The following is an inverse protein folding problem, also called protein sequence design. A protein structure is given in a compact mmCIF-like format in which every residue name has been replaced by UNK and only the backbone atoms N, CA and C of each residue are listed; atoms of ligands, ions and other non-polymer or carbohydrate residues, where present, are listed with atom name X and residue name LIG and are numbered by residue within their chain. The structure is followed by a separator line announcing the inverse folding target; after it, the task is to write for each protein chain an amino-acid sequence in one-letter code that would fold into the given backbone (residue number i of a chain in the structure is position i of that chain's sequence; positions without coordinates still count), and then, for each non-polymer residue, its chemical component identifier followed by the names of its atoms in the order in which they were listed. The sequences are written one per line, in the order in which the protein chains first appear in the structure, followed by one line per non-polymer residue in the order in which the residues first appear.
data_IF_968876760237
#
_entry.id   IF_968876760237
#
_cell.length_a   1.000
_cell.length_b   1.000
_cell.length_c   1.000
_cell.angle_alpha   90.00
_cell.angle_beta   90.00
_cell.angle_gamma   90.00
#
_symmetry.space_group_name_H-M   'P 1'
#
loop_
_entity.id
_entity.type
_entity.pdbx_description
1 polymer ?
#
# COMPACT_ATOMS: atom_id res chain seq x y z
N UNK A 1 23.83 7.19 -55.62
CA UNK A 1 23.64 6.85 -54.67
C UNK A 1 21.91 7.32 -54.32
N UNK A 2 21.36 7.04 -53.44
CA UNK A 2 20.07 7.28 -52.85
C UNK A 2 20.36 7.56 -51.18
N UNK A 3 20.05 9.00 -51.02
CA UNK A 3 19.93 9.52 -49.51
C UNK A 3 19.08 8.74 -48.80
N UNK A 4 19.86 8.74 -47.60
CA UNK A 4 18.99 8.39 -46.48
C UNK A 4 17.88 9.37 -45.82
N UNK A 5 16.77 9.67 -46.08
CA UNK A 5 16.24 10.74 -45.51
C UNK A 5 16.09 9.92 -43.80
N UNK A 6 16.82 11.29 -43.10
CA UNK A 6 17.42 11.20 -41.52
C UNK A 6 15.42 11.69 -41.33
N UNK A 7 15.30 11.56 -40.37
CA UNK A 7 14.23 10.97 -38.97
C UNK A 7 13.91 12.49 -37.95
N UNK A 8 13.06 13.14 -38.27
CA UNK A 8 12.58 14.45 -37.86
C UNK A 8 12.28 13.76 -36.04
N UNK A 9 12.54 12.62 -35.54
CA UNK A 9 12.17 12.44 -34.43
C UNK A 9 13.20 11.95 -33.63
N UNK A 10 14.41 11.86 -33.90
CA UNK A 10 15.72 11.82 -33.49
C UNK A 10 16.54 12.95 -32.71
N UNK A 11 15.45 13.85 -31.91
CA UNK A 11 15.80 14.59 -30.93
C UNK A 11 16.60 14.00 -29.49
N UNK A 12 17.78 13.90 -29.92
CA UNK A 12 18.25 13.78 -28.60
C UNK A 12 17.58 12.17 -27.46
N UNK A 13 18.67 11.42 -28.12
CA UNK A 13 18.79 10.30 -27.24
C UNK A 13 19.89 10.32 -26.26
N UNK A 14 19.54 11.40 -25.08
CA UNK A 14 20.71 11.43 -23.82
C UNK A 14 20.85 9.94 -23.66
N UNK A 15 22.21 10.01 -23.52
CA UNK A 15 23.29 8.76 -22.87
C UNK A 15 22.60 8.36 -21.45
N UNK A 16 22.31 7.66 -21.71
CA UNK A 16 21.48 6.74 -19.95
C UNK A 16 22.67 6.51 -19.52
N UNK A 17 22.92 6.94 -18.13
CA UNK A 17 23.99 7.12 -17.21
C UNK A 17 23.26 5.93 -16.45
N UNK A 18 23.74 4.80 -15.88
CA UNK A 18 23.54 3.59 -14.53
C UNK A 18 24.30 4.01 -13.74
N UNK A 19 23.95 4.28 -12.62
CA UNK A 19 24.80 4.39 -11.53
C UNK A 19 24.94 3.29 -10.57
N UNK A 20 25.70 2.82 -9.93
CA UNK A 20 25.77 1.63 -9.05
C UNK A 20 26.20 1.81 -8.04
N UNK A 21 25.83 1.88 -6.08
CA UNK A 21 26.59 2.17 -5.49
C UNK A 21 27.04 0.79 -4.92
N UNK A 22 28.15 1.03 -3.52
CA UNK A 22 28.35 -0.03 -3.39
C UNK A 22 27.40 -0.36 -2.18
N UNK A 23 27.11 -1.82 -2.18
CA UNK A 23 26.20 -2.53 -0.97
C UNK A 23 26.25 -1.69 0.82
N UNK A 24 25.52 -1.10 1.08
CA UNK A 24 25.74 -0.76 2.19
C UNK A 24 25.09 -2.25 3.31
N UNK A 25 25.85 -2.95 4.37
CA UNK A 25 25.47 -4.06 4.83
C UNK A 25 25.36 -3.20 6.58
N UNK A 26 24.27 -3.74 6.77
CA UNK A 26 23.99 -3.02 8.61
C UNK A 26 23.77 -4.20 9.15
N UNK A 27 24.31 -4.32 10.16
CA UNK A 27 23.96 -5.54 11.04
C UNK A 27 22.88 -4.48 12.39
N UNK A 28 21.56 -5.66 12.56
CA UNK A 28 20.38 -5.19 13.31
C UNK A 28 20.61 -5.93 14.73
N UNK A 29 20.75 -5.67 16.04
CA UNK A 29 21.01 -5.97 16.87
C UNK A 29 19.31 -6.52 17.50
N UNK A 30 19.16 -7.54 18.06
CA UNK A 30 17.94 -8.17 18.85
C UNK A 30 17.47 -6.65 19.88
N UNK A 31 16.33 -7.44 20.17
CA UNK A 31 15.43 -6.42 21.24
C UNK A 31 16.28 -6.72 22.88
N UNK A 32 16.63 -5.66 22.96
CA UNK A 32 17.11 -6.09 24.73
C UNK A 32 16.10 -6.64 25.43
N UNK A 33 17.13 -7.90 26.51
CA UNK A 33 16.18 -8.86 27.52
C UNK A 33 15.48 -8.14 28.99
N UNK A 34 16.14 -6.63 29.15
CA UNK A 34 15.82 -6.04 30.22
C UNK A 34 14.50 -4.86 29.95
N UNK A 35 14.45 -4.58 28.22
CA UNK A 35 13.35 -3.70 27.53
C UNK A 35 11.60 -4.33 28.56
N UNK A 36 10.84 -3.26 28.55
CA UNK A 36 9.68 -3.97 29.23
C UNK A 36 8.36 -4.61 28.35
N UNK A 37 7.57 -4.81 29.16
CA UNK A 37 6.56 -5.50 27.78
C UNK A 37 5.70 -4.39 27.23
N UNK A 38 6.38 -3.75 26.12
CA UNK A 38 5.62 -2.43 25.64
C UNK A 38 6.30 -2.42 24.26
N UNK A 39 6.08 -1.49 23.58
CA UNK A 39 5.88 -1.16 22.11
C UNK A 39 7.90 -1.23 22.01
N UNK A 40 8.40 -1.80 21.10
CA UNK A 40 9.67 -1.38 20.95
C UNK A 40 10.20 -0.10 20.72
N UNK A 41 10.86 1.09 20.86
CA UNK A 41 10.78 2.47 20.80
C UNK A 41 12.63 2.97 20.66
N UNK A 42 13.02 2.20 19.52
CA UNK A 42 14.50 2.43 19.39
C UNK A 42 15.23 4.10 19.21
N UNK A 43 15.13 5.05 19.64
CA UNK A 43 15.43 6.11 20.00
C UNK A 43 16.38 6.86 20.11
N UNK A 44 16.89 7.99 19.11
CA UNK A 44 17.72 9.00 19.86
C UNK A 44 17.83 9.78 20.92
N UNK A 45 16.24 10.04 20.89
CA UNK A 45 15.36 11.53 22.20
C UNK A 45 14.04 11.07 22.39
N UNK A 46 13.21 11.05 22.94
CA UNK A 46 12.09 10.71 23.29
C UNK A 46 12.13 11.76 24.23
N UNK A 47 10.87 12.73 23.62
CA UNK A 47 10.01 13.82 24.56
C UNK A 47 8.09 13.54 24.27
N UNK A 48 7.76 14.10 25.82
CA UNK A 48 6.63 14.08 26.17
C UNK A 48 6.17 15.38 26.72
N UNK A 49 5.54 16.17 26.19
CA UNK A 49 5.08 17.47 26.76
C UNK A 49 3.04 17.88 26.29
N UNK A 50 2.67 18.30 27.48
CA UNK A 50 1.28 18.36 27.71
C UNK A 50 0.91 19.94 27.33
N UNK A 51 -0.10 20.02 26.92
CA UNK A 51 -0.75 21.28 27.38
C UNK A 51 -2.61 21.44 27.16
N UNK A 52 -2.80 22.26 27.90
CA UNK A 52 -4.73 22.87 28.33
C UNK A 52 -5.36 23.59 27.83
N UNK A 53 -6.37 23.21 27.48
CA UNK A 53 -7.35 24.74 27.02
C UNK A 53 -7.49 25.24 28.36
N UNK A 54 -8.05 24.66 29.41
CA UNK A 54 -8.24 26.06 30.45
C UNK A 54 -7.63 24.79 31.15
N UNK A 55 -6.73 25.67 32.56
CA UNK A 55 -5.66 25.31 33.59
C UNK A 55 -6.61 24.37 34.56
N UNK A 56 -5.87 23.20 34.58
CA UNK A 56 -6.42 21.70 35.35
C UNK A 56 -6.68 22.06 37.17
N UNK A 57 -6.80 23.29 37.53
CA UNK A 57 -6.63 23.84 38.78
C UNK A 57 -7.79 24.83 38.69
N UNK A 58 -8.70 24.96 37.42
CA UNK A 58 -10.01 26.19 37.17
C UNK A 58 -11.11 25.52 36.63
N UNK A 59 -11.21 24.63 36.23
CA UNK A 59 -12.08 23.24 35.98
C UNK A 59 -13.24 22.92 36.69
N UNK A 60 -14.59 22.76 36.26
CA UNK A 60 -15.90 23.43 36.46
C UNK A 60 -16.61 22.49 35.86
N UNK A 61 -17.70 21.48 37.00
CA UNK A 61 -19.09 20.65 36.58
C UNK A 61 -19.27 20.78 35.42
N UNK A 62 -19.74 19.91 34.04
CA UNK A 62 -20.06 20.56 32.86
C UNK A 62 -19.38 21.02 32.03
N UNK A 63 -18.57 21.64 32.45
CA UNK A 63 -17.27 22.47 31.51
C UNK A 63 -16.30 21.51 31.21
N UNK A 64 -16.53 21.31 29.21
CA UNK A 64 -15.31 20.67 29.01
C UNK A 64 -13.83 21.41 28.72
N UNK A 65 -12.92 20.83 29.26
CA UNK A 65 -11.43 21.01 29.09
C UNK A 65 -10.66 20.02 27.89
N UNK A 66 -10.05 20.67 27.10
CA UNK A 66 -9.17 19.58 26.12
C UNK A 66 -7.79 19.82 26.87
N UNK A 67 -7.19 18.71 26.47
CA UNK A 67 -5.79 18.05 27.47
C UNK A 67 -5.19 17.41 25.72
N UNK A 68 -4.03 18.24 25.31
CA UNK A 68 -3.24 17.81 24.19
C UNK A 68 -1.58 17.47 24.56
N UNK A 69 -1.71 16.26 24.36
CA UNK A 69 -0.36 15.11 24.61
C UNK A 69 0.55 15.17 23.23
N UNK A 70 1.62 15.79 22.82
CA UNK A 70 2.51 15.53 22.31
C UNK A 70 3.43 14.67 22.36
N UNK A 71 3.48 13.93 21.72
CA UNK A 71 4.91 12.68 21.76
C UNK A 71 5.59 12.93 20.45
N UNK A 72 7.17 13.05 20.83
CA UNK A 72 8.06 13.27 19.63
C UNK A 72 9.56 12.51 19.82
N UNK A 73 9.38 11.64 18.74
CA UNK A 73 11.04 10.67 18.71
C UNK A 73 11.64 10.94 17.56
N UNK A 74 12.78 11.06 18.17
CA UNK A 74 14.26 11.03 16.92
C UNK A 74 14.56 9.61 16.68
N UNK A 75 14.77 9.38 15.61
CA UNK A 75 14.80 8.33 14.73
C UNK A 75 13.34 7.71 14.72
N UNK A 76 12.62 7.40 15.16
CA UNK A 76 11.46 7.28 14.69
C UNK A 76 10.36 7.80 13.92
N UNK A 77 9.53 6.75 13.71
CA UNK A 77 8.38 7.10 13.05
C UNK A 77 7.16 7.73 13.58
N UNK A 78 6.17 8.57 13.22
CA UNK A 78 4.84 9.16 14.51
C UNK A 78 4.02 8.39 14.61
N UNK A 79 3.92 6.87 13.23
CA UNK A 79 3.30 6.01 13.57
C UNK A 79 3.57 4.73 14.56
N UNK A 80 5.19 5.34 14.97
CA UNK A 80 5.84 3.82 15.91
C UNK A 80 5.15 4.14 17.17
N UNK A 81 4.75 5.80 17.71
CA UNK A 81 4.66 6.45 18.82
C UNK A 81 3.56 6.02 19.58
N UNK A 82 3.62 5.24 20.49
CA UNK A 82 1.92 4.74 21.33
C UNK A 82 0.84 5.49 21.71
N UNK A 83 -0.31 5.48 21.46
CA UNK A 83 -1.44 5.94 21.61
C UNK A 83 -1.55 6.25 23.11
N UNK A 84 -2.09 7.46 23.77
CA UNK A 84 -2.20 7.97 24.96
C UNK A 84 -3.38 6.92 25.35
N UNK A 85 -3.79 6.51 26.43
CA UNK A 85 -4.58 5.83 26.91
C UNK A 85 -4.87 6.27 28.21
N UNK A 86 -6.82 6.70 28.43
CA UNK A 86 -7.24 7.13 29.36
C UNK A 86 -8.02 6.06 29.76
N UNK A 87 -7.85 5.23 31.21
CA UNK A 87 -8.84 4.64 31.97
C UNK A 87 -9.85 5.42 31.84
N UNK A 88 -11.54 4.89 31.80
CA UNK A 88 -12.15 4.95 32.87
C UNK A 88 -11.62 5.40 34.60
N UNK A 89 -12.29 6.82 35.12
CA UNK A 89 -12.32 7.66 35.87
C UNK A 89 -13.72 7.92 36.39
N UNK A 90 -14.02 7.50 37.40
CA UNK A 90 -15.25 8.17 37.88
C UNK A 90 -15.52 9.20 38.16
N UNK A 91 -16.18 10.70 37.65
CA UNK A 91 -16.27 11.56 38.07
C UNK A 91 -15.87 12.29 36.36
N UNK A 92 -15.26 11.68 35.93
CA UNK A 92 -14.47 12.43 34.38
C UNK A 92 -14.50 11.55 33.36
N UNK A 93 -15.44 12.10 32.07
CA UNK A 93 -15.86 11.70 31.25
C UNK A 93 -14.42 12.17 29.68
N UNK A 94 -14.38 10.97 28.75
CA UNK A 94 -12.77 11.52 28.42
C UNK A 94 -13.48 11.22 27.20
N UNK A 95 -13.48 12.41 26.05
CA UNK A 95 -13.51 12.39 24.28
C UNK A 95 -12.67 12.49 23.42
N UNK A 96 -11.65 11.06 23.03
CA UNK A 96 -10.63 11.18 22.11
C UNK A 96 -10.77 11.81 20.85
N UNK A 97 -10.12 12.74 21.04
CA UNK A 97 -10.16 13.05 19.01
C UNK A 97 -9.38 12.34 18.48
N UNK A 98 -9.27 12.57 16.98
CA UNK A 98 -8.43 11.41 16.19
C UNK A 98 -7.30 12.04 16.35
N UNK A 99 -6.28 11.11 16.36
CA UNK A 99 -4.43 11.64 16.73
C UNK A 99 -4.08 12.29 15.22
N UNK A 100 -2.87 13.24 15.23
CA UNK A 100 -2.25 14.24 14.54
C UNK A 100 -0.93 13.09 14.50
N UNK A 101 -0.62 12.47 13.43
CA UNK A 101 0.46 11.95 13.30
C UNK A 101 1.37 12.19 12.00
N UNK A 102 2.24 12.96 12.13
CA UNK A 102 3.55 13.34 11.13
C UNK A 102 5.11 13.09 11.77
N UNK A 103 5.78 13.09 10.32
CA UNK A 103 7.11 13.31 9.98
C UNK A 103 7.69 14.12 9.10
N UNK A 104 9.15 14.35 9.85
CA UNK A 104 9.48 15.23 9.21
C UNK A 104 11.42 14.98 9.31
N UNK A 105 11.92 15.44 8.39
CA UNK A 105 13.43 15.50 8.53
C UNK A 105 14.17 16.40 9.51
N UNK A 106 14.79 16.62 9.96
CA UNK A 106 15.83 16.82 10.92
C UNK A 106 17.31 16.68 10.13
N UNK A 107 18.48 17.58 10.62
CA UNK A 107 20.10 17.21 10.63
C UNK A 107 20.16 16.05 11.32
N UNK A 108 19.65 15.51 12.06
CA UNK A 108 19.83 14.52 13.01
C UNK A 108 18.93 13.46 12.78
N UNK A 109 18.40 13.09 11.50
CA UNK A 109 17.49 12.16 10.54
C UNK A 109 16.30 12.37 10.88
N UNK A 110 15.42 11.16 11.03
CA UNK A 110 13.42 11.37 10.84
C UNK A 110 13.44 11.60 12.01
N UNK A 111 12.43 12.35 12.30
CA UNK A 111 11.69 13.03 13.10
C UNK A 111 10.23 12.40 13.34
N UNK A 112 9.63 12.09 14.21
CA UNK A 112 7.93 11.44 14.15
C UNK A 112 7.66 12.21 15.72
N UNK A 113 6.07 12.98 15.30
CA UNK A 113 5.69 13.53 16.50
C UNK A 113 4.17 12.79 16.04
N UNK A 114 3.40 12.52 17.29
CA UNK A 114 2.13 12.12 17.73
C UNK A 114 1.87 12.77 18.63
N UNK A 115 0.12 13.35 18.28
CA UNK A 115 -0.21 14.29 19.24
C UNK A 115 -1.66 13.72 19.29
N UNK A 116 -1.84 13.78 20.57
CA UNK A 116 -3.37 12.88 21.12
C UNK A 116 -4.34 14.09 22.16
N UNK A 117 -5.20 14.72 21.19
CA UNK A 117 -6.28 15.49 22.24
C UNK A 117 -7.53 14.69 22.67
N UNK A 118 -7.56 15.43 23.69
CA UNK A 118 -8.69 14.33 24.64
C UNK A 118 -9.52 15.48 25.13
N UNK A 119 -10.93 15.87 25.23
CA UNK A 119 -12.05 16.13 25.57
C UNK A 119 -12.37 16.14 27.03
N UNK A 120 -12.00 16.65 28.17
CA UNK A 120 -12.15 15.99 29.34
C UNK A 120 -13.61 16.70 30.07
N UNK A 121 -14.42 16.03 30.30
CA UNK A 121 -15.62 16.74 30.92
C UNK A 121 -16.22 16.41 32.40
N UNK A 122 -15.49 17.14 33.50
CA UNK A 122 -16.05 16.60 34.88
C UNK A 122 -17.33 16.42 35.24
N UNK A 123 -17.99 16.11 35.94
CA UNK A 123 -19.70 15.47 36.35
C UNK A 123 -19.52 15.49 37.71
N UNK A 124 -18.54 15.65 38.23
CA UNK A 124 -18.46 15.65 40.06
C UNK A 124 -17.68 16.36 40.48
N UNK A 125 -17.76 17.53 41.48
CA UNK A 125 -16.57 18.44 42.07
C UNK A 125 -15.79 17.97 43.09
N UNK A 126 -14.81 18.33 43.04
CA UNK A 126 -13.56 18.00 43.82
C UNK A 126 -12.80 17.76 43.05
N UNK A 127 -11.69 16.47 44.07
CA UNK A 127 -10.11 16.81 43.08
C UNK A 127 -9.96 15.14 42.30
N UNK A 128 -9.62 15.06 41.58
CA UNK A 128 -9.12 14.20 40.78
C UNK A 128 -7.85 13.97 40.25
N UNK A 129 -7.29 12.93 40.24
CA UNK A 129 -5.93 12.70 39.64
C UNK A 129 -6.11 11.72 38.15
N UNK A 130 -5.73 12.68 37.27
CA UNK A 130 -5.07 11.81 35.82
C UNK A 130 -3.52 11.30 36.48
N UNK A 131 -3.53 9.95 36.40
CA UNK A 131 -2.35 9.20 36.51
C UNK A 131 -1.02 9.65 35.49
N UNK A 132 0.16 9.49 36.12
CA UNK A 132 1.23 9.41 35.37
C UNK A 132 1.41 8.92 34.01
N UNK A 133 1.80 9.02 32.75
CA UNK A 133 2.26 9.02 31.43
C UNK A 133 3.73 8.33 31.33
N UNK A 134 3.49 7.34 31.33
CA UNK A 134 5.29 6.86 31.39
C UNK A 134 5.47 6.14 30.23
N UNK A 135 6.41 6.54 28.77
CA UNK A 135 6.87 5.40 28.12
C UNK A 135 7.89 5.41 27.84
N UNK A 136 8.65 3.67 28.09
CA UNK A 136 9.49 3.39 28.05
C UNK A 136 10.51 3.33 26.59
N UNK A 137 11.91 3.42 26.50
CA UNK A 137 12.41 4.01 25.23
C UNK A 137 13.40 3.78 25.33
N UNK A 138 13.94 3.20 24.31
CA UNK A 138 15.83 2.58 24.02
C UNK A 138 16.13 3.57 23.24
N UNK A 139 17.28 4.50 24.38
CA UNK A 139 18.15 5.34 24.18
C UNK A 139 19.59 4.42 23.17
N UNK A 140 19.11 4.66 21.93
CA UNK A 140 20.30 4.45 21.21
C UNK A 140 22.01 5.02 20.93
N UNK A 141 21.84 6.17 21.80
CA UNK A 141 23.24 7.06 21.53
C UNK A 141 23.64 6.54 22.98
N UNK A 142 22.89 6.28 24.36
CA UNK A 142 23.98 5.78 25.27
C UNK A 142 23.72 3.71 25.74
N UNK A 143 22.86 3.45 24.62
CA UNK A 143 22.40 2.00 24.86
C UNK A 143 22.09 1.56 26.21
N UNK A 144 21.40 2.26 26.37
CA UNK A 144 20.30 2.09 27.82
C UNK A 144 18.91 2.29 27.65
N UNK A 145 18.32 1.70 28.53
CA UNK A 145 16.51 1.81 28.70
C UNK A 145 16.02 3.39 29.74
N UNK A 146 15.76 3.89 29.22
CA UNK A 146 15.03 5.40 29.26
C UNK A 146 13.40 5.43 29.30
N UNK A 147 13.32 6.61 29.97
CA UNK A 147 11.88 6.54 30.45
C UNK A 147 11.01 8.05 30.00
N UNK A 148 10.47 8.27 29.15
CA UNK A 148 9.62 9.43 28.78
C UNK A 148 8.19 9.60 30.12
N UNK A 149 8.73 10.64 30.41
CA UNK A 149 7.59 10.92 32.12
C UNK A 149 6.95 12.26 31.81
N UNK A 150 5.95 11.78 31.72
CA UNK A 150 4.54 12.74 32.08
C UNK A 150 3.99 12.63 33.16
N UNK A 151 4.70 13.74 33.94
CA UNK A 151 3.88 13.40 35.83
C UNK A 151 2.37 13.86 35.67
N UNK A 152 1.41 12.84 37.06
CA UNK A 152 0.22 12.86 37.95
C UNK A 152 0.10 14.01 37.55
N UNK A 153 -1.52 14.59 37.23
CA UNK A 153 -1.59 15.82 37.44
C UNK A 153 -3.36 16.18 38.27
N UNK A 154 -3.00 16.55 38.90
CA UNK A 154 -4.31 16.84 40.27
C UNK A 154 -5.24 17.70 39.39
N UNK A 155 -6.51 17.04 38.96
CA UNK A 155 -7.55 18.39 38.82
C UNK A 155 -8.20 19.01 40.05
N UNK A 156 -8.38 20.50 39.39
CA UNK A 156 -9.63 20.62 41.10
C UNK A 156 -10.28 20.88 40.22
N UNK A 157 -11.78 20.41 40.40
CA UNK A 157 -12.86 20.91 39.87
C UNK A 157 -14.26 21.54 40.65
N UNK A 158 -14.07 22.80 40.19
CA UNK A 158 -15.22 23.60 41.15
C UNK A 158 -16.91 23.19 40.98
N UNK A 159 -17.80 23.08 42.35
CA UNK A 159 -19.15 23.20 41.37
C UNK A 159 -19.60 24.11 40.01
N UNK A 160 -20.53 23.54 39.34
CA UNK A 160 -21.42 24.31 38.11
C UNK A 160 -21.50 25.43 38.59
N UNK A 161 -21.52 26.71 37.93
CA UNK A 161 -21.66 27.94 38.05
C UNK A 161 -23.89 27.75 38.28
N UNK A 162 -24.35 28.25 39.19
CA UNK A 162 -25.37 28.18 39.23
C UNK A 162 -26.84 29.22 38.19
N UNK A 163 -25.73 29.64 37.55
CA UNK A 163 -26.06 30.57 36.16
C UNK A 163 -26.57 29.81 35.25
N UNK A 164 -26.55 28.56 35.01
CA UNK A 164 -26.71 27.88 33.56
C UNK A 164 -27.47 26.77 33.88
N UNK A 165 -28.37 26.45 34.83
CA UNK A 165 -29.39 25.65 34.65
C UNK A 165 -30.65 26.00 33.64
N UNK A 166 -30.79 25.28 32.85
CA UNK A 166 -32.11 26.10 32.53
C UNK A 166 -32.97 25.27 33.10
N UNK A 167 -34.32 26.33 33.99
CA UNK A 167 -35.09 25.68 34.61
C UNK A 167 -35.89 25.09 33.89
N UNK A 168 -35.77 23.35 34.10
CA UNK A 168 -36.44 22.50 34.48
C UNK A 168 -38.15 22.72 34.61
N UNK A 169 -39.21 23.27 34.48
CA UNK A 169 -40.02 23.56 35.02
C UNK A 169 -40.95 22.55 35.81
N UNK A 170 -40.88 22.42 36.62
CA UNK A 170 -41.02 21.39 37.62
C UNK A 170 -43.02 21.03 37.60
N UNK A 171 -43.70 20.09 37.27
CA UNK A 171 -44.72 19.48 37.03
C UNK A 171 -45.53 19.75 38.52
N UNK A 172 -46.26 21.28 38.56
CA UNK A 172 -47.61 21.43 39.42
C UNK A 172 -48.32 20.65 39.02
N UNK A 173 -49.13 20.12 39.42
CA UNK A 173 -50.27 18.96 39.87
C UNK A 173 -51.22 20.38 40.26
N UNK A 174 -52.08 20.62 39.32
CA UNK A 174 -53.19 21.26 39.72
C UNK A 174 -54.39 21.05 39.23
N UNK A 175 -55.54 20.84 39.74
CA UNK A 175 -57.03 20.48 39.76
C UNK A 175 -57.89 21.04 38.79
N UNK A 176 -58.53 19.85 38.21
CA UNK A 176 -59.27 20.27 37.26
C UNK A 176 -60.85 20.92 37.96
N UNK A 177 -61.51 22.08 37.58
CA UNK A 177 -62.69 21.29 36.95
C UNK A 177 -63.12 22.29 36.10
N UNK A 178 -64.16 21.61 35.61
CA UNK A 178 -65.36 21.84 34.42
C UNK A 178 -65.31 22.74 33.01
N UNK A 179 -65.40 22.23 32.11
CA UNK A 179 -66.52 22.04 30.83
C UNK A 179 -67.16 23.43 30.60
N UNK A 180 -66.33 24.07 29.29
CA UNK A 180 -67.74 24.02 28.15
C UNK A 180 -67.06 24.83 26.50
N UNK A 181 -67.28 24.38 25.91
CA UNK A 181 -67.11 23.97 24.63
C UNK A 181 -67.03 25.67 23.66
N UNK A 182 -65.63 25.93 23.48
CA UNK A 182 -65.89 26.68 21.81
C UNK A 182 -64.77 26.74 21.15
N UNK A 183 -64.64 26.09 19.98
CA UNK A 183 -63.73 25.82 19.22
C UNK A 183 -63.61 27.14 18.32
N UNK A 184 -62.39 27.64 18.91
CA UNK A 184 -61.67 28.18 17.55
C UNK A 184 -60.56 28.05 17.20
N UNK A 185 -59.73 27.12 16.33
CA UNK A 185 -58.88 26.48 15.57
C UNK A 185 -58.18 27.54 14.57
N UNK A 186 -56.50 28.07 15.54
CA UNK A 186 -55.69 29.11 15.01
C UNK A 186 -54.93 27.58 13.80
N UNK A 187 -54.17 28.75 13.11
CA UNK A 187 -54.06 27.61 11.37
C UNK A 187 -52.96 26.50 11.86
N UNK A 188 -52.76 25.48 11.46
CA UNK A 188 -51.66 24.44 11.54
C UNK A 188 -51.10 24.83 10.15
N UNK A 189 -49.78 25.70 10.16
CA UNK A 189 -48.75 26.10 9.39
C UNK A 189 -48.47 24.35 9.03
N UNK A 190 -49.09 24.18 8.15
CA UNK A 190 -48.66 22.86 7.01
C UNK A 190 -47.24 23.04 6.44
N UNK A 191 -45.98 22.45 6.87
CA UNK A 191 -44.68 22.80 6.39
C UNK A 191 -44.58 21.56 5.14
N UNK A 192 -44.95 22.08 4.34
CA UNK A 192 -45.32 21.12 3.18
C UNK A 192 -44.67 19.75 3.31
N UNK A 193 -45.48 18.60 2.36
CA UNK A 193 -45.22 17.51 2.47
C UNK A 193 -43.51 17.18 1.58
N UNK A 194 -42.53 16.80 2.31
CA UNK A 194 -41.31 16.72 1.39
C UNK A 194 -41.93 15.54 0.13
N UNK A 195 -42.22 15.55 -1.20
CA UNK A 195 -42.97 14.81 -1.88
C UNK A 195 -42.53 13.52 -1.35
N UNK A 196 -43.48 12.17 -1.80
CA UNK A 196 -43.34 11.41 -2.05
C UNK A 196 -41.72 10.82 -3.41
N UNK A 197 -41.92 11.37 -4.03
CA UNK A 197 -40.47 11.53 -5.23
C UNK A 197 -39.10 11.63 -4.49
N UNK A 198 -39.27 12.56 -3.35
CA UNK A 198 -37.47 12.72 -2.70
C UNK A 198 -37.02 11.58 -1.91
N UNK A 199 -38.27 10.77 -1.27
CA UNK A 199 -38.14 9.11 -0.99
C UNK A 199 -37.56 8.14 -1.88
N UNK A 200 -37.73 8.41 -3.23
CA UNK A 200 -37.36 7.49 -4.05
C UNK A 200 -36.02 7.49 -4.96
N UNK A 201 -35.37 8.86 -5.10
CA UNK A 201 -34.01 9.71 -5.82
C UNK A 201 -32.90 8.77 -5.43
N UNK A 202 -32.99 9.19 -3.81
CA UNK A 202 -31.81 8.17 -3.32
C UNK A 202 -31.71 7.16 -2.81
N UNK A 203 -32.87 6.41 -3.62
CA UNK A 203 -33.15 4.66 -3.57
C UNK A 203 -32.35 4.63 -5.01
N UNK A 204 -32.77 5.22 -5.52
CA UNK A 204 -32.16 4.98 -7.68
C UNK A 204 -30.96 5.33 -7.21
N UNK A 205 -30.09 6.31 -6.80
CA UNK A 205 -28.88 6.32 -6.89
C UNK A 205 -28.14 5.94 -6.22
N UNK A 206 -28.61 5.06 -4.89
CA UNK A 206 -27.62 4.06 -3.95
C UNK A 206 -27.61 2.84 -4.94
N UNK A 207 -28.74 2.15 -5.49
CA UNK A 207 -29.05 1.02 -6.65
C UNK A 207 -28.05 1.62 -7.46
N UNK A 208 -28.05 1.90 -8.40
CA UNK A 208 -27.21 2.49 -9.19
C UNK A 208 -25.58 2.50 -9.07
N UNK A 209 -25.31 3.25 -8.11
CA UNK A 209 -24.43 2.68 -7.28
C UNK A 209 -23.64 1.60 -7.13
N UNK A 210 -23.95 1.06 -5.70
CA UNK A 210 -23.96 -0.66 -5.74
C UNK A 210 -23.91 -1.10 -6.74
N UNK A 211 -25.22 -1.01 -7.52
CA UNK A 211 -25.03 -2.12 -9.04
C UNK A 211 -22.95 -1.47 -9.75
N UNK A 212 -22.61 -0.32 -9.90
CA UNK A 212 -22.04 0.29 -10.71
C UNK A 212 -20.64 -0.27 -9.50
N UNK A 213 -20.25 -0.60 -8.32
CA UNK A 213 -19.71 -1.41 -7.87
C UNK A 213 -19.46 -2.44 -7.64
N UNK A 214 -20.60 -3.50 -8.29
CA UNK A 214 -20.40 -4.69 -8.43
C UNK A 214 -20.29 -5.04 -9.40
N UNK A 215 -20.19 -4.33 -10.47
CA UNK A 215 -19.82 -4.08 -11.59
C UNK A 215 -18.36 -4.37 -11.65
N UNK A 216 -17.62 -2.93 -10.97
CA UNK A 216 -16.07 -2.78 -10.98
C UNK A 216 -15.67 -3.38 -10.53
N UNK A 217 -16.40 -4.36 -9.26
CA UNK A 217 -15.71 -5.69 -8.46
C UNK A 217 -15.47 -7.03 -9.02
N UNK A 218 -16.50 -7.37 -10.09
CA UNK A 218 -16.74 -8.01 -10.96
C UNK A 218 -15.64 -8.15 -12.22
N UNK A 219 -15.34 -6.98 -12.63
CA UNK A 219 -14.50 -7.01 -13.74
C UNK A 219 -13.14 -6.56 -12.93
N UNK A 220 -12.78 -6.24 -11.76
CA UNK A 220 -11.31 -6.08 -10.84
C UNK A 220 -10.58 -8.09 -10.59
N UNK A 221 -12.47 -8.48 -10.00
CA UNK A 221 -12.06 -10.07 -9.89
C UNK A 221 -11.84 -11.02 -11.38
N UNK A 222 -12.15 -10.75 -12.29
CA UNK A 222 -12.28 -11.11 -13.73
C UNK A 222 -10.77 -10.86 -14.21
N UNK A 223 -10.01 -9.69 -14.28
CA UNK A 223 -8.72 -9.01 -14.24
C UNK A 223 -8.19 -10.16 -13.57
N UNK A 224 -8.16 -9.71 -11.89
CA UNK A 224 -7.54 -10.79 -11.66
C UNK A 224 -7.19 -12.26 -11.63
N UNK A 225 -8.15 -12.81 -12.11
CA UNK A 225 -8.30 -13.82 -12.81
C UNK A 225 -7.63 -14.65 -14.06
N UNK A 226 -7.45 -13.06 -15.23
CA UNK A 226 -6.82 -13.10 -15.87
C UNK A 226 -5.38 -12.57 -15.54
N UNK A 227 -5.11 -12.12 -14.62
CA UNK A 227 -3.85 -11.68 -13.92
C UNK A 227 -2.66 -13.61 -14.21
N UNK A 228 -2.12 -13.54 -14.79
CA UNK A 228 -1.09 -14.29 -14.91
C UNK A 228 -0.70 -14.75 -13.24
N UNK A 229 -0.43 -16.27 -12.28
CA UNK A 229 0.10 -16.43 -11.18
C UNK A 229 1.29 -15.33 -11.15
N UNK A 230 1.65 -15.10 -9.81
CA UNK A 230 3.20 -14.55 -9.69
C UNK A 230 4.09 -15.35 -9.82
N UNK A 231 5.30 -15.00 -10.91
CA UNK A 231 6.39 -15.86 -10.69
C UNK A 231 7.03 -16.11 -9.54
N UNK A 232 6.70 -17.97 -9.15
CA UNK A 232 7.36 -18.41 -8.21
C UNK A 232 8.97 -18.31 -8.23
N UNK A 233 9.72 -18.29 -7.46
CA UNK A 233 11.04 -18.29 -7.07
C UNK A 233 11.69 -19.17 -8.56
N UNK A 234 12.53 -18.61 -8.71
CA UNK A 234 13.43 -19.85 -9.74
C UNK A 234 14.82 -20.49 -8.78
N UNK A 235 14.10 -21.64 -9.45
CA UNK A 235 15.39 -22.82 -9.16
C UNK A 235 15.65 -23.67 -10.24
N UNK A 236 16.67 -24.51 -10.86
CA UNK A 236 17.60 -24.23 -11.97
C UNK A 236 17.29 -23.64 -13.03
N UNK A 237 17.95 -23.35 -14.07
CA UNK A 237 18.00 -22.44 -15.37
C UNK A 237 17.34 -23.62 -16.57
N UNK A 238 17.40 -24.73 -16.11
CA UNK A 238 17.24 -26.35 -17.56
C UNK A 238 15.32 -26.57 -16.95
N UNK A 239 14.83 -26.33 -16.19
CA UNK A 239 13.16 -26.65 -16.16
C UNK A 239 12.45 -25.28 -16.62
N UNK A 240 13.01 -24.14 -16.87
CA UNK A 240 12.54 -23.07 -17.31
C UNK A 240 12.85 -22.80 -18.86
N UNK A 241 14.12 -23.51 -19.93
CA UNK A 241 13.88 -23.25 -21.10
C UNK A 241 12.99 -24.20 -21.72
N UNK A 242 13.15 -26.14 -21.00
CA UNK A 242 12.26 -26.92 -22.01
C UNK A 242 10.51 -26.63 -21.34
N UNK A 243 10.34 -25.83 -20.20
CA UNK A 243 9.17 -25.60 -20.84
C UNK A 243 8.64 -24.13 -21.42
N UNK A 244 9.76 -23.56 -21.88
CA UNK A 244 9.01 -22.55 -22.69
C UNK A 244 9.01 -23.02 -24.56
N UNK A 245 9.89 -23.87 -24.78
CA UNK A 245 9.80 -24.59 -25.21
C UNK A 245 8.73 -25.86 -26.13
N UNK A 246 8.37 -26.55 -24.90
CA UNK A 246 6.83 -27.10 -25.17
C UNK A 246 6.15 -25.95 -25.72
N UNK A 247 5.95 -24.67 -25.01
CA UNK A 247 4.94 -24.04 -24.89
C UNK A 247 5.06 -22.88 -26.48
N UNK A 248 6.30 -23.42 -27.00
CA UNK A 248 6.67 -22.35 -28.06
C UNK A 248 6.14 -23.61 -29.15
N UNK A 249 6.09 -24.85 -28.91
CA UNK A 249 5.57 -25.83 -30.41
C UNK A 249 4.35 -25.95 -30.26
N UNK A 250 3.61 -25.54 -28.79
CA UNK A 250 2.12 -25.74 -28.76
C UNK A 250 1.43 -24.53 -29.52
N UNK A 251 2.21 -23.39 -29.19
CA UNK A 251 1.30 -22.04 -30.03
C UNK A 251 1.82 -22.31 -31.19
N UNK A 252 2.89 -23.26 -32.02
CA UNK A 252 3.26 -23.24 -33.64
C UNK A 252 1.95 -24.07 -33.68
N UNK A 253 1.58 -25.57 -33.24
CA UNK A 253 0.58 -26.41 -33.53
C UNK A 253 -0.67 -25.80 -33.62
N UNK A 254 -1.27 -24.70 -32.71
CA UNK A 254 -2.60 -23.95 -32.56
C UNK A 254 -2.57 -23.14 -33.48
N UNK A 255 -1.30 -22.58 -34.73
CA UNK A 255 -1.91 -21.88 -36.14
C UNK A 255 -1.83 -20.12 -35.63
N UNK A 256 -1.87 -20.00 -34.58
CA UNK A 256 -2.06 -18.83 -33.67
C UNK A 256 -0.75 -18.01 -34.06
N UNK A 257 -0.38 -17.22 -35.17
CA UNK A 257 0.82 -16.96 -35.35
C UNK A 257 1.17 -15.75 -34.40
N UNK A 258 0.53 -15.05 -33.87
CA UNK A 258 0.64 -14.15 -32.75
C UNK A 258 1.33 -14.60 -31.59
N UNK A 259 0.44 -15.85 -31.00
CA UNK A 259 1.16 -16.56 -29.84
C UNK A 259 2.69 -17.29 -30.12
N UNK A 260 2.62 -17.74 -31.63
CA UNK A 260 3.54 -18.73 -32.14
C UNK A 260 4.95 -17.66 -31.75
N UNK A 261 5.16 -16.38 -32.74
CA UNK A 261 5.99 -14.83 -32.05
C UNK A 261 6.13 -15.11 -30.85
N UNK A 262 5.33 -14.97 -29.72
CA UNK A 262 5.49 -14.21 -28.88
C UNK A 262 6.31 -15.70 -27.82
N UNK A 263 6.15 -17.20 -28.23
CA UNK A 263 6.07 -18.19 -27.17
C UNK A 263 7.95 -18.38 -27.88
N UNK A 264 8.10 -18.24 -29.15
CA UNK A 264 9.80 -18.55 -29.57
C UNK A 264 10.72 -17.62 -28.85
N UNK A 265 10.11 -16.06 -29.15
CA UNK A 265 10.82 -15.07 -28.54
C UNK A 265 11.28 -15.32 -26.94
N UNK A 266 10.54 -15.64 -25.96
CA UNK A 266 10.17 -15.94 -24.74
C UNK A 266 11.15 -17.70 -24.71
N UNK A 267 11.12 -18.43 -25.87
CA UNK A 267 12.08 -19.69 -25.00
C UNK A 267 13.99 -18.77 -25.76
N UNK A 268 14.24 -18.22 -26.79
CA UNK A 268 15.35 -17.50 -26.97
C UNK A 268 15.65 -16.83 -26.03
N UNK A 269 15.04 -16.09 -25.40
CA UNK A 269 15.42 -15.44 -24.12
C UNK A 269 16.12 -16.39 -23.00
N UNK A 270 15.33 -17.60 -22.75
CA UNK A 270 15.99 -18.58 -21.99
C UNK A 270 16.92 -18.83 -22.58
N UNK A 271 17.72 -18.97 -23.46
CA UNK A 271 18.82 -19.94 -24.20
C UNK A 271 19.91 -18.44 -24.18
N UNK A 272 19.86 -17.40 -23.92
CA UNK A 272 21.14 -16.30 -23.79
C UNK A 272 20.62 -15.71 -22.63
N UNK A 273 21.13 -15.93 -21.68
CA UNK A 273 20.48 -15.04 -20.33
C UNK A 273 21.05 -13.51 -20.66
N UNK A 274 22.47 -13.53 -20.85
CA UNK A 274 23.33 -12.27 -21.09
C UNK A 274 22.92 -11.13 -22.20
N UNK A 275 22.13 -11.66 -23.20
CA UNK A 275 21.56 -11.00 -24.52
C UNK A 275 20.28 -11.65 -25.04
N UNK A 276 19.36 -11.46 -24.05
CA UNK A 276 18.02 -11.64 -24.74
C UNK A 276 17.34 -11.29 -25.91
N UNK A 277 17.15 -12.21 -26.69
CA UNK A 277 16.41 -11.13 -28.17
C UNK A 277 15.07 -10.67 -27.91
N UNK A 278 14.57 -9.86 -28.76
CA UNK A 278 13.46 -9.15 -28.68
C UNK A 278 12.52 -9.73 -29.73
N UNK A 279 13.08 -9.37 -30.73
CA UNK A 279 12.66 -10.01 -32.19
C UNK A 279 13.08 -11.30 -32.90
N UNK A 280 12.01 -11.69 -33.54
CA UNK A 280 12.28 -13.40 -34.60
C UNK A 280 13.71 -13.06 -35.34
N UNK A 281 14.51 -11.89 -35.75
CA UNK A 281 15.39 -11.50 -36.90
C UNK A 281 16.76 -11.45 -35.58
N UNK A 282 16.50 -11.51 -34.11
CA UNK A 282 17.79 -11.95 -33.59
C UNK A 282 17.48 -13.17 -33.05
N UNK A 283 16.45 -13.72 -32.83
CA UNK A 283 16.27 -14.99 -32.73
C UNK A 283 16.49 -15.98 -34.11
N UNK A 284 16.92 -15.57 -35.20
CA UNK A 284 17.01 -16.14 -36.07
C UNK A 284 18.87 -15.85 -36.19
N UNK A 285 19.63 -15.05 -35.99
CA UNK A 285 20.36 -14.36 -35.65
C UNK A 285 21.16 -15.04 -34.80
N UNK A 286 20.62 -15.78 -33.46
CA UNK A 286 21.27 -16.33 -32.48
C UNK A 286 21.82 -18.11 -32.78
N UNK A 287 20.78 -18.28 -34.09
CA UNK A 287 20.88 -19.78 -34.41
C UNK A 287 21.98 -20.10 -35.55
N UNK A 288 22.14 -19.32 -37.06
CA UNK A 288 22.59 -19.25 -37.46
C UNK A 288 22.24 -20.45 -39.02
N UNK A 289 20.80 -20.35 -38.55
CA UNK A 289 20.48 -21.54 -39.33
C UNK A 289 19.19 -21.32 -40.42
N UNK A 290 19.88 -21.50 -41.43
CA UNK A 290 19.13 -20.64 -42.96
C UNK A 290 17.52 -21.61 -42.78
N UNK A 291 17.17 -22.49 -42.18
CA UNK A 291 15.91 -23.26 -42.68
C UNK A 291 15.02 -22.68 -41.85
N UNK A 292 15.57 -22.47 -40.42
CA UNK A 292 14.88 -21.62 -38.97
C UNK A 292 14.78 -19.77 -39.72
N UNK A 293 15.44 -19.46 -40.16
CA UNK A 293 15.50 -17.91 -40.61
C UNK A 293 14.34 -17.82 -41.68
N UNK A 294 14.13 -18.53 -42.43
CA UNK A 294 13.07 -18.82 -43.89
C UNK A 294 11.54 -18.93 -43.46
N UNK A 295 11.98 -19.85 -42.19
CA UNK A 295 10.59 -20.29 -41.39
C UNK A 295 9.85 -19.14 -40.05
N UNK A 296 10.74 -18.41 -39.45
CA UNK A 296 10.50 -17.28 -38.71
C UNK A 296 10.19 -16.03 -40.05
N UNK A 297 10.42 -16.04 -40.79
CA UNK A 297 10.35 -14.27 -42.01
C UNK A 297 9.01 -15.23 -42.34
N UNK A 298 8.68 -15.91 -42.83
CA UNK A 298 7.33 -16.32 -42.98
C UNK A 298 6.20 -16.00 -42.00
N UNK A 299 6.50 -16.32 -40.72
CA UNK A 299 5.65 -16.21 -39.31
C UNK A 299 5.51 -14.81 -39.40
N UNK A 300 6.68 -13.85 -39.72
CA UNK A 300 6.59 -12.70 -39.48
C UNK A 300 5.60 -11.78 -40.99
N UNK A 301 5.85 -12.64 -42.16
CA UNK A 301 5.14 -12.33 -43.29
C UNK A 301 3.66 -12.73 -43.39
N UNK A 302 3.25 -13.38 -42.51
CA UNK A 302 1.89 -13.99 -42.29
C UNK A 302 1.22 -13.12 -41.23
N UNK A 303 1.97 -12.56 -40.18
CA UNK A 303 1.62 -11.36 -38.95
C UNK A 303 1.75 -9.99 -39.96
N UNK A 304 2.27 -9.66 -40.61
CA UNK A 304 2.29 -8.11 -41.23
C UNK A 304 2.01 -7.90 -42.53
N UNK A 305 1.82 -8.59 -43.34
CA UNK A 305 1.50 -9.04 -44.91
C UNK A 305 -0.45 -8.68 -44.62
N UNK A 306 -1.06 -8.43 -45.80
CA UNK A 306 -2.05 -7.62 -45.76
C UNK A 306 -3.40 -8.72 -46.48
N UNK A 307 -2.61 -9.47 -46.78
CA UNK A 307 -2.77 -11.17 -47.35
C UNK A 307 -3.13 -11.99 -46.08
N UNK A 308 -4.68 -12.31 -46.00
CA UNK A 308 -4.58 -13.35 -44.52
C UNK A 308 -4.51 -14.67 -45.40
N UNK A 309 -2.96 -15.13 -45.65
CA UNK A 309 -2.70 -16.64 -45.70
C UNK A 309 -2.73 -17.33 -44.37
N UNK A 310 -3.50 -17.93 -44.32
CA UNK A 310 -3.43 -19.12 -43.22
C UNK A 310 -2.12 -20.02 -43.02
N UNK A 311 -1.40 -19.23 -41.71
CA UNK A 311 0.17 -19.37 -41.23
C UNK A 311 -0.09 -20.98 -40.95
N UNK A 312 0.72 -21.63 -41.39
CA UNK A 312 0.90 -22.93 -40.97
C UNK A 312 2.13 -22.86 -40.02
N UNK A 313 1.85 -23.66 -39.01
CA UNK A 313 3.24 -23.68 -37.55
C UNK A 313 4.07 -24.92 -37.69
N UNK A 314 3.76 -26.04 -38.55
CA UNK A 314 4.43 -27.31 -39.15
C UNK A 314 6.01 -26.93 -39.01
N UNK A 315 5.96 -26.24 -40.40
CA UNK A 315 7.26 -25.65 -40.84
C UNK A 315 8.35 -25.39 -39.51
N UNK A 316 7.97 -24.63 -38.93
CA UNK A 316 8.38 -23.57 -37.69
C UNK A 316 8.62 -24.83 -36.79
N UNK A 317 8.10 -25.79 -36.70
CA UNK A 317 8.43 -26.46 -35.71
C UNK A 317 9.04 -27.48 -35.74
N UNK A 318 9.24 -27.90 -36.77
CA UNK A 318 10.38 -29.13 -37.72
C UNK A 318 11.90 -28.14 -37.44
N UNK A 319 11.95 -26.75 -37.86
CA UNK A 319 12.85 -25.85 -37.78
C UNK A 319 13.86 -25.87 -36.02
N UNK A 320 12.33 -25.24 -35.30
CA UNK A 320 12.91 -25.26 -34.01
C UNK A 320 13.19 -26.60 -33.54
N UNK A 321 12.87 -27.64 -33.57
CA UNK A 321 13.04 -28.91 -32.94
C UNK A 321 14.83 -29.38 -33.56
N UNK A 322 14.94 -29.06 -34.51
CA UNK A 322 16.31 -28.79 -35.39
C UNK A 322 17.11 -28.01 -34.95
N UNK A 323 17.15 -26.82 -34.68
CA UNK A 323 17.87 -25.99 -33.95
C UNK A 323 18.29 -26.00 -32.43
N UNK A 324 17.47 -26.83 -31.75
CA UNK A 324 17.81 -27.01 -30.54
C UNK A 324 18.56 -28.09 -30.68
N UNK A 325 18.53 -29.09 -30.92
CA UNK A 325 19.12 -30.64 -31.30
C UNK A 325 20.96 -30.19 -31.51
N UNK A 326 20.72 -29.49 -33.18
CA UNK A 326 22.28 -29.12 -33.02
C UNK A 326 22.94 -28.22 -31.74
N UNK A 327 22.59 -27.09 -31.28
CA UNK A 327 22.84 -26.47 -30.30
C UNK A 327 23.33 -27.28 -29.04
N UNK A 328 22.38 -28.36 -28.90
CA UNK A 328 23.15 -29.45 -27.64
C UNK A 328 24.03 -30.19 -27.95
N UNK A 329 24.13 -30.32 -29.29
CA UNK A 329 25.52 -30.95 -30.18
C UNK A 329 26.78 -30.34 -29.55
N UNK A 330 27.02 -29.48 -30.09
CA UNK A 330 27.74 -27.69 -30.31
C UNK A 330 28.09 -27.89 -28.60
N UNK A 331 27.28 -28.08 -27.50
CA UNK A 331 27.59 -27.65 -25.99
C UNK A 331 28.58 -28.54 -25.92
N UNK A 332 27.96 -30.03 -26.00
CA UNK A 332 28.42 -31.28 -25.67
C UNK A 332 29.88 -31.15 -26.29
N UNK A 333 30.19 -30.34 -27.35
CA UNK A 333 31.37 -30.49 -28.06
C UNK A 333 32.60 -29.56 -27.72
N UNK A 334 32.17 -28.49 -27.01
CA UNK A 334 32.87 -27.25 -26.37
C UNK A 334 33.43 -27.98 -25.09
N UNK A 335 32.59 -28.93 -23.60
CA UNK A 335 32.94 -29.48 -22.96
C UNK A 335 34.06 -30.44 -23.01
N UNK A 336 34.40 -31.04 -24.29
CA UNK A 336 35.13 -31.81 -25.01
C UNK A 336 36.74 -31.30 -24.47
N UNK A 337 36.65 -29.42 -24.77
CA UNK A 337 37.93 -28.67 -24.92
C UNK A 337 38.79 -28.30 -23.93
N UNK A 338 38.52 -28.82 -22.61
CA UNK A 338 38.73 -28.25 -21.82
C UNK A 338 39.51 -29.14 -20.26
N UNK A 339 40.88 -29.92 -20.90
CA UNK A 339 41.86 -30.58 -20.35
C UNK A 339 42.65 -29.10 -19.67
N UNK A 340 42.41 -28.93 -17.89
CA UNK A 340 43.02 -28.13 -17.42
C UNK A 340 44.07 -29.07 -16.45
N UNK A 341 45.10 -30.19 -16.71
CA UNK A 341 45.62 -30.07 -15.28
C UNK A 341 47.44 -30.35 -16.64
N UNK A 342 48.24 -30.00 -15.79
CA UNK A 342 49.50 -29.84 -16.08
C UNK A 342 49.83 -31.77 -15.91
N UNK A 343 50.84 -32.50 -16.54
CA UNK A 343 51.25 -33.45 -15.71
C UNK A 343 53.01 -32.72 -14.87
N UNK A 344 53.01 -33.12 -13.74
CA UNK A 344 54.14 -32.96 -13.02
C UNK A 344 55.08 -33.98 -13.16
N UNK A 345 56.27 -33.47 -13.36
CA UNK A 345 57.60 -33.96 -13.30
C UNK A 345 58.77 -33.93 -12.23
#
# INVERSE_FOLDING_TARGET
ERDARRSIFDMGSGRQLRRQTEALQVDVLPRPANYPDADWLPARELTVQESWSTPPEQLRVGESATRTVTIRGLGLQGAQLPPVLYPATRGLKFYPDQPDISDGEAAAGLVGTRVDSVAIVPTEAGTWSIPELRIPWWDTSSDELRYAVLPARELSVAPADPATVPAQPAPQLATAPDIDTAATTPPIIDLGGASAEQGRLWQIVSAVTGLGWLLTLAYLLRSRRRAAPPPSTPGPAQTGEARAFRTALAACASGDAARARQAVIAWAAGLAPQAPPVSLAQVAALFDEPALTSALEALDQALYSDTAAGWDGTALTQSLRQARSHKGANERSDEQGLQLYPQGA
#
